data_IF_618949513309
#
_entry.id   IF_618949513309
#
_cell.length_a   1.000
_cell.length_b   1.000
_cell.length_c   1.000
_cell.angle_alpha   90.00
_cell.angle_beta   90.00
_cell.angle_gamma   90.00
#
_symmetry.space_group_name_H-M   'P 1'
#
loop_
_entity.id
_entity.type
_entity.pdbx_description
1 polymer ?
#
# COMPACT_ATOMS: atom_id res chain seq x y z
N UNK A 1 -7.92 19.55 -14.91
CA UNK A 1 -7.52 18.04 -14.59
C UNK A 1 -8.71 17.48 -13.37
N UNK A 2 -8.71 16.24 -13.54
CA UNK A 2 -10.19 15.25 -12.91
C UNK A 2 -9.39 15.43 -11.32
N UNK A 3 -9.94 15.68 -10.64
CA UNK A 3 -9.95 15.14 -9.08
C UNK A 3 -9.04 13.92 -8.68
N UNK A 4 -7.97 14.09 -8.71
CA UNK A 4 -7.54 13.01 -8.42
C UNK A 4 -7.48 12.25 -7.13
N UNK A 5 -7.79 10.89 -7.24
CA UNK A 5 -8.28 10.89 -5.23
C UNK A 5 -6.83 10.71 -4.75
N UNK A 6 -7.34 11.73 -3.64
CA UNK A 6 -5.87 11.65 -2.95
C UNK A 6 -4.68 10.56 -1.96
N UNK A 7 -5.81 9.07 -1.89
CA UNK A 7 -4.61 8.02 -1.47
C UNK A 7 -4.37 7.66 -2.87
N UNK A 8 -4.81 7.43 -4.11
CA UNK A 8 -4.64 6.85 -5.32
C UNK A 8 -2.72 7.51 -5.24
N UNK A 9 -2.87 8.67 -5.31
CA UNK A 9 -1.58 9.73 -5.49
C UNK A 9 -0.71 9.26 -4.58
N UNK A 10 -1.44 9.48 -3.00
CA UNK A 10 -0.41 9.07 -2.58
C UNK A 10 0.49 7.77 -2.04
N UNK A 11 -0.41 6.48 -2.82
CA UNK A 11 0.50 5.60 -3.15
C UNK A 11 1.12 5.47 -4.41
N UNK A 12 1.06 6.03 -5.50
CA UNK A 12 2.10 6.36 -6.20
C UNK A 12 3.12 7.28 -6.08
N UNK A 13 3.04 8.16 -5.34
CA UNK A 13 4.38 8.65 -4.70
C UNK A 13 5.19 7.74 -3.62
N UNK A 14 4.37 7.03 -2.58
CA UNK A 14 4.96 5.84 -2.02
C UNK A 14 6.09 4.70 -3.17
N UNK A 15 5.11 4.66 -4.19
CA UNK A 15 6.04 3.70 -5.56
C UNK A 15 7.28 4.36 -5.88
N UNK A 16 6.80 5.65 -6.46
CA UNK A 16 7.92 6.26 -7.61
C UNK A 16 8.82 6.35 -6.30
N UNK A 17 8.92 6.87 -5.12
CA UNK A 17 10.27 6.82 -4.09
C UNK A 17 10.82 5.18 -3.68
N UNK A 18 10.10 4.53 -3.85
CA UNK A 18 10.41 3.14 -3.72
C UNK A 18 11.07 2.05 -4.26
N UNK A 19 10.27 1.94 -5.39
CA UNK A 19 11.46 1.16 -6.80
C UNK A 19 12.56 1.33 -6.94
N UNK A 20 12.86 2.71 -6.73
CA UNK A 20 14.50 3.48 -7.14
C UNK A 20 15.50 2.86 -6.03
N UNK A 21 15.01 2.71 -4.57
CA UNK A 21 15.50 1.97 -3.44
C UNK A 21 15.46 0.65 -3.44
N UNK A 22 15.02 -0.42 -4.22
CA UNK A 22 14.85 -2.04 -4.16
C UNK A 22 15.70 -2.15 -5.42
N UNK A 23 15.80 -0.97 -6.81
CA UNK A 23 16.65 -1.40 -7.79
C UNK A 23 18.16 -1.36 -7.16
N UNK A 24 18.44 -0.75 -6.37
CA UNK A 24 20.05 -0.98 -5.22
C UNK A 24 20.41 -1.90 -4.53
N UNK A 25 19.13 -2.81 -4.13
CA UNK A 25 19.04 -3.93 -3.67
C UNK A 25 20.76 -5.06 -4.24
N UNK A 26 21.17 -5.33 -3.81
CA UNK A 26 22.17 -6.67 -3.87
C UNK A 26 21.50 -7.54 -4.41
N UNK A 27 22.47 -8.19 -5.87
CA UNK A 27 21.72 -9.09 -6.74
C UNK A 27 21.25 -10.01 -6.41
N UNK A 28 21.31 -10.42 -4.96
CA UNK A 28 21.09 -12.01 -4.66
C UNK A 28 19.54 -11.77 -3.90
N UNK A 29 19.66 -10.50 -3.48
CA UNK A 29 18.22 -10.32 -2.94
C UNK A 29 16.89 -9.15 -3.76
N UNK A 30 17.90 -8.65 -4.88
CA UNK A 30 16.47 -8.45 -5.76
C UNK A 30 15.71 -8.85 -6.63
N UNK A 31 16.30 -9.99 -6.97
CA UNK A 31 14.97 -10.62 -7.52
C UNK A 31 14.36 -11.63 -6.78
N UNK A 32 14.26 -11.87 -5.07
CA UNK A 32 13.66 -12.46 -4.60
C UNK A 32 12.65 -11.25 -3.60
N UNK A 33 13.66 -10.28 -3.12
CA UNK A 33 12.53 -9.90 -1.82
C UNK A 33 12.63 -8.24 -2.56
N UNK A 34 13.22 -8.02 -3.53
CA UNK A 34 12.77 -7.10 -4.32
C UNK A 34 11.77 -6.80 -5.10
N UNK A 35 11.63 -8.18 -6.10
CA UNK A 35 10.53 -8.38 -6.47
C UNK A 35 9.52 -8.38 -6.34
N UNK A 36 9.06 -8.99 -4.75
CA UNK A 36 8.07 -9.36 -4.40
C UNK A 36 7.56 -7.78 -3.22
N UNK A 37 8.66 -6.73 -3.25
CA UNK A 37 8.18 -5.46 -2.39
C UNK A 37 7.73 -4.71 -3.94
N UNK A 38 8.37 -4.97 -5.20
CA UNK A 38 7.57 -4.46 -6.50
C UNK A 38 6.46 -4.74 -6.82
N UNK A 39 6.20 -6.18 -7.14
CA UNK A 39 4.66 -6.84 -6.85
C UNK A 39 3.59 -6.50 -6.07
N UNK A 40 4.01 -6.27 -4.88
CA UNK A 40 3.27 -6.07 -3.80
C UNK A 40 2.78 -4.43 -3.84
N UNK A 41 3.36 -3.42 -4.59
CA UNK A 41 3.16 -2.34 -4.65
C UNK A 41 2.56 -1.80 -5.68
N UNK A 42 2.44 -2.61 -6.94
CA UNK A 42 1.57 -2.47 -8.02
C UNK A 42 0.27 -3.25 -7.51
N UNK A 43 0.70 -4.75 -7.07
CA UNK A 43 -0.87 -4.65 -6.52
C UNK A 43 -1.60 -4.22 -6.08
N UNK A 44 -1.02 -3.40 -5.26
CA UNK A 44 -1.79 -2.62 -4.18
C UNK A 44 -2.26 -1.50 -4.81
N UNK A 45 -1.47 -0.78 -5.71
CA UNK A 45 -1.78 0.16 -6.51
C UNK A 45 -3.08 -0.03 -7.27
N UNK A 46 -3.12 -1.27 -8.14
CA UNK A 46 -4.44 -1.87 -8.77
C UNK A 46 -5.75 -1.64 -8.06
N UNK A 47 -5.39 -2.43 -6.71
CA UNK A 47 -6.39 -2.64 -5.78
C UNK A 47 -6.87 -0.94 -5.18
N UNK A 48 -6.69 -0.46 -5.17
CA UNK A 48 -6.82 1.41 -4.49
C UNK A 48 -7.11 1.85 -5.70
N UNK A 49 -6.94 1.68 -6.77
CA UNK A 49 -7.70 2.47 -8.13
C UNK A 49 -9.40 1.49 -8.29
N UNK A 50 -9.32 0.12 -8.21
CA UNK A 50 -10.48 -0.42 -8.12
C UNK A 50 -11.45 0.06 -7.21
N UNK A 51 -10.78 0.07 -5.99
CA UNK A 51 -11.54 0.27 -4.80
C UNK A 51 -12.06 1.54 -5.12
N UNK A 52 -11.38 2.62 -5.64
CA UNK A 52 -12.06 3.89 -5.72
C UNK A 52 -12.58 4.25 -6.38
N UNK A 53 -13.00 4.01 -7.57
CA UNK A 53 -14.02 3.73 -8.51
C UNK A 53 -15.20 2.49 -8.17
N UNK A 54 -15.07 1.52 -7.85
CA UNK A 54 -16.13 0.80 -7.06
C UNK A 54 -17.32 0.92 -6.21
N UNK A 55 -18.38 1.02 -6.33
CA UNK A 55 -19.62 0.76 -5.20
C UNK A 55 -19.55 -0.04 -4.52
N UNK A 56 -19.02 -1.65 -4.60
CA UNK A 56 -18.80 -2.21 -3.18
C UNK A 56 -17.01 -2.21 -2.82
N UNK A 57 -16.72 -1.38 -2.65
CA UNK A 57 -15.24 -1.42 -2.19
C UNK A 57 -14.94 -2.05 -0.65
N UNK A 58 -15.56 -2.31 0.00
CA UNK A 58 -14.84 -3.07 1.29
C UNK A 58 -14.04 -4.16 1.32
N UNK A 59 -14.23 -5.28 0.58
CA UNK A 59 -13.76 -6.44 0.46
C UNK A 59 -12.35 -5.75 -0.50
N UNK A 60 -12.05 -5.00 -1.14
CA UNK A 60 -10.89 -4.14 -1.84
C UNK A 60 -10.52 -3.56 -1.04
N UNK A 61 -10.55 -2.76 0.03
CA UNK A 61 -10.06 -2.21 0.40
C UNK A 61 -9.39 -2.71 1.95
N UNK A 62 -9.97 -4.66 2.43
CA UNK A 62 -9.86 -5.08 3.25
C UNK A 62 -8.11 -5.99 2.39
N UNK A 63 -8.36 -6.55 1.18
CA UNK A 63 -7.08 -7.17 0.74
C UNK A 63 -6.50 -5.91 0.50
N UNK A 64 -6.35 -4.90 0.18
CA UNK A 64 -5.15 -3.76 0.60
C UNK A 64 -4.53 -3.49 1.67
N UNK A 65 -5.69 -3.58 2.71
CA UNK A 65 -4.82 -3.01 3.73
C UNK A 65 -4.23 -4.83 4.25
N UNK A 66 -4.18 -5.69 4.04
CA UNK A 66 -3.64 -6.87 3.97
C UNK A 66 -1.83 -6.39 3.55
N UNK A 67 -1.91 -6.43 1.66
CA UNK A 67 -0.79 -5.68 1.39
C UNK A 67 -0.27 -5.18 1.66
N UNK A 68 -1.04 -3.95 2.51
CA UNK A 68 -0.04 -2.57 3.31
C UNK A 68 0.88 -3.20 4.13
N UNK A 69 0.07 -4.32 5.18
CA UNK A 69 0.99 -5.14 5.89
C UNK A 69 2.17 -5.88 5.54
N UNK A 70 1.37 -6.45 4.75
CA UNK A 70 2.92 -7.15 3.87
C UNK A 70 4.05 -6.76 3.54
N UNK A 71 3.71 -5.37 3.34
CA UNK A 71 4.71 -4.03 2.36
C UNK A 71 5.46 -3.73 3.66
N UNK A 72 4.97 -3.25 4.72
CA UNK A 72 5.57 -2.94 6.16
C UNK A 72 6.25 -4.12 6.59
N UNK A 73 6.10 -5.46 6.27
CA UNK A 73 7.24 -6.24 6.94
C UNK A 73 8.29 -6.44 6.00
N UNK A 74 8.06 -6.69 4.37
CA UNK A 74 9.05 -6.58 3.63
C UNK A 74 9.91 -5.39 3.83
N UNK A 75 9.76 -4.44 3.90
CA UNK A 75 10.39 -3.31 3.94
C UNK A 75 10.96 -3.19 5.34
N UNK A 76 10.55 -3.93 6.59
CA UNK A 76 11.39 -4.28 7.88
C UNK A 76 12.30 -4.93 7.54
N UNK A 77 12.43 -6.09 7.02
CA UNK A 77 13.00 -7.58 6.43
C UNK A 77 14.29 -6.76 5.99
N UNK A 78 13.70 -5.80 5.00
CA UNK A 78 15.11 -5.56 4.16
C UNK A 78 15.87 -4.32 5.10
N UNK A 79 15.51 -3.86 5.88
CA UNK A 79 16.09 -2.99 6.73
C UNK A 79 17.10 -4.09 7.78
N UNK A 80 16.31 -5.17 8.25
CA UNK A 80 17.04 -5.92 9.22
C UNK A 80 18.36 -7.41 8.58
N UNK A 81 17.99 -7.36 7.07
CA UNK A 81 18.76 -8.06 6.26
C UNK A 81 20.00 -7.30 6.08
N UNK A 82 20.15 -5.32 6.30
CA UNK A 82 20.91 -4.52 5.81
C UNK A 82 20.83 -4.55 4.18
N UNK A 83 19.88 -4.27 3.64
CA UNK A 83 19.91 -4.59 2.19
C UNK A 83 19.51 -2.91 2.00
N UNK A 84 18.47 -2.12 2.75
CA UNK A 84 17.96 -1.79 2.70
C UNK A 84 18.78 -0.33 4.22
N UNK A 85 19.51 0.82 3.58
CA UNK A 85 19.76 1.68 4.60
C UNK A 85 18.75 2.67 5.66
N UNK A 86 18.89 2.53 7.03
CA UNK A 86 18.23 3.10 8.59
C UNK A 86 17.36 4.55 7.87
N UNK A 87 18.44 5.51 7.18
CA UNK A 87 17.57 6.86 6.59
C UNK A 87 16.55 6.53 6.01
N UNK A 88 16.88 5.21 4.45
CA UNK A 88 15.73 5.26 3.78
C UNK A 88 14.13 4.88 4.35
N UNK A 89 14.33 4.01 5.72
CA UNK A 89 13.65 2.91 6.26
C UNK A 89 13.19 3.78 6.99
N UNK A 90 13.36 5.08 7.65
CA UNK A 90 12.70 5.98 8.53
C UNK A 90 11.61 6.61 8.16
N UNK A 91 11.60 6.84 6.54
CA UNK A 91 10.62 7.84 6.15
C UNK A 91 9.50 7.01 5.72
N UNK A 92 9.57 5.67 5.33
CA UNK A 92 8.52 5.06 4.40
C UNK A 92 7.63 4.47 5.61
N UNK A 93 7.65 3.57 6.32
CA UNK A 93 6.87 3.43 7.41
C UNK A 93 5.75 4.07 7.77
N UNK A 94 6.35 5.57 8.08
CA UNK A 94 5.08 6.90 8.06
C UNK A 94 3.83 7.11 7.20
N UNK A 95 5.10 7.01 5.85
CA UNK A 95 3.87 7.11 4.25
C UNK A 95 2.78 6.01 4.54
N UNK A 96 3.35 4.93 4.55
CA UNK A 96 2.62 4.07 4.64
C UNK A 96 1.41 3.42 5.44
N UNK A 97 1.85 4.38 6.63
CA UNK A 97 0.92 4.09 7.77
C UNK A 97 -0.69 5.58 7.38
N UNK A 98 -0.38 6.92 7.37
CA UNK A 98 -0.60 7.68 6.23
C UNK A 98 -1.96 7.55 5.17
N UNK A 99 -1.39 6.47 4.10
CA UNK A 99 -2.42 5.97 3.64
C UNK A 99 -3.28 4.58 4.27
N UNK A 100 -2.59 4.17 5.24
CA UNK A 100 -3.81 3.16 5.72
C UNK A 100 -4.52 3.63 6.51
N UNK A 101 -4.58 5.55 7.23
CA UNK A 101 -5.37 6.35 7.78
C UNK A 101 -6.66 6.35 6.55
N UNK A 102 -6.18 7.24 5.69
CA UNK A 102 -7.04 7.61 4.45
C UNK A 102 -7.91 6.24 3.93
N UNK A 103 -7.60 5.02 3.69
CA UNK A 103 -8.10 3.79 3.14
C UNK A 103 -8.84 3.35 4.52
N UNK A 104 -8.67 3.51 5.92
CA UNK A 104 -9.21 2.78 7.11
C UNK A 104 -10.49 3.86 7.08
N UNK A 105 -10.56 5.78 6.73
CA UNK A 105 -11.55 6.09 7.00
C UNK A 105 -12.99 5.24 5.88
N UNK A 106 -12.60 5.01 4.68
CA UNK A 106 -13.13 4.88 3.62
C UNK A 106 -14.13 3.46 4.09
N UNK A 107 -13.61 2.24 4.89
CA UNK A 107 -13.76 1.01 5.23
C UNK A 107 -14.80 1.83 6.62
N UNK A 108 -14.75 2.56 7.04
CA UNK A 108 -15.40 2.96 8.28
C UNK A 108 -17.12 3.49 7.52
N UNK A 109 -16.91 4.19 6.74
CA UNK A 109 -18.06 4.33 5.93
C UNK A 109 -18.80 3.56 5.01
N UNK A 110 -17.99 2.57 4.38
CA UNK A 110 -18.75 1.83 3.74
C UNK A 110 -19.92 0.55 4.71
N UNK A 111 -18.66 0.48 6.02
CA UNK A 111 -19.48 -0.73 6.93
C UNK A 111 -20.15 0.09 8.15
N UNK A 112 -20.50 1.75 7.60
CA UNK A 112 -21.69 1.81 8.38
C UNK A 112 -22.68 2.27 7.54
N UNK A 113 -22.53 1.88 6.01
CA UNK A 113 -23.69 2.00 4.87
C UNK A 113 -24.37 0.11 5.12
N UNK A 114 -23.18 -0.57 5.58
CA UNK A 114 -23.67 -1.94 5.40
C UNK A 114 -24.43 -2.42 6.82
N UNK A 115 -24.28 -1.56 7.38
CA UNK A 115 -25.18 -2.36 8.92
C UNK A 115 -26.16 -1.55 8.64
N UNK A 116 -26.77 -0.11 7.74
CA UNK A 116 -27.90 0.34 7.77
C UNK A 116 -28.81 -0.48 6.66
N UNK A 117 -28.69 -0.92 5.67
CA UNK A 117 -29.68 -2.30 4.88
C UNK A 117 -29.62 -3.45 5.78
N UNK A 118 -31.08 -3.55 6.13
CA UNK A 118 -32.00 -4.37 6.39
C UNK A 118 -32.33 -5.77 5.45
N UNK A 119 -31.89 -7.09 6.22
CA UNK A 119 -31.67 -7.97 5.33
C UNK A 119 -33.25 -8.07 4.52
N UNK A 120 -33.54 -7.51 3.37
CA UNK A 120 -34.43 -7.88 2.49
C UNK A 120 -34.51 -9.05 2.62
#
# INVERSE_FOLDING_TARGET
MGTEIPAVTKLYDIILWLIPQVEKFPRDYKFTLGDRIVNNLLDSLELLIEAAYSKEKYHLLRKLNLQLEKLRFLIRLSKDLKVMSIKKYAYIPGEINELGKMTGGWIKTESGKNIQKPLE
#
